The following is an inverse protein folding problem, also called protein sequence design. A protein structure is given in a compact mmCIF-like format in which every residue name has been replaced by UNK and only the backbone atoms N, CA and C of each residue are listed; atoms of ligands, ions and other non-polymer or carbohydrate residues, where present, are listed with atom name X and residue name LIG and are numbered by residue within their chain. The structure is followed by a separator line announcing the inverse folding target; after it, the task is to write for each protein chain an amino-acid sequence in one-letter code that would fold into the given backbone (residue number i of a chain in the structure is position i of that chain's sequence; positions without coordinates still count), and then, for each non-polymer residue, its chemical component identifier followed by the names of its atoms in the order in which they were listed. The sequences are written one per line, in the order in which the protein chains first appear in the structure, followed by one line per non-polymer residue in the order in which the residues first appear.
data_IF_626749809112
#
_entry.id   IF_626749809112
#
_cell.length_a   1.000
_cell.length_b   1.000
_cell.length_c   1.000
_cell.angle_alpha   90.00
_cell.angle_beta   90.00
_cell.angle_gamma   90.00
#
_symmetry.space_group_name_H-M   'P 1'
#
loop_
_entity.id
_entity.type
_entity.pdbx_description
1 polymer ?
#
# COMPACT_ATOMS: atom_id res chain seq x y z
N UNK A 1 -5.11 -3.95 22.57
CA UNK A 1 -6.36 -3.58 23.54
C UNK A 1 -6.10 -1.78 24.10
N UNK A 2 -7.04 -1.72 24.53
CA UNK A 2 -7.12 -0.45 25.02
C UNK A 2 -7.37 -0.26 26.90
N UNK A 3 -6.52 0.38 27.25
CA UNK A 3 -6.40 0.48 28.61
C UNK A 3 -6.97 1.16 28.99
N UNK A 4 -7.65 3.05 28.56
CA UNK A 4 -8.21 4.00 28.85
C UNK A 4 -8.38 4.75 27.73
N UNK A 5 -9.39 4.99 27.93
CA UNK A 5 -9.36 6.23 26.58
C UNK A 5 -10.89 7.21 26.44
N UNK A 6 -10.64 7.76 25.96
CA UNK A 6 -12.22 8.78 25.61
C UNK A 6 -12.48 8.06 24.25
N UNK A 7 -13.87 8.04 24.05
CA UNK A 7 -14.39 6.92 23.04
C UNK A 7 -14.02 5.67 22.84
N UNK A 8 -13.51 5.06 23.49
CA UNK A 8 -13.13 3.57 23.72
C UNK A 8 -13.15 2.72 25.34
N UNK A 9 -13.82 1.32 25.00
CA UNK A 9 -13.62 0.80 26.16
C UNK A 9 -12.99 0.14 26.30
N UNK A 10 -12.47 -0.12 27.80
CA UNK A 10 -11.34 -0.93 28.10
C UNK A 10 -11.41 -2.39 27.76
N UNK A 11 -10.36 -3.16 26.96
CA UNK A 11 -10.17 -4.07 26.20
C UNK A 11 -10.95 -3.99 24.77
N UNK A 12 -11.20 -3.21 24.50
CA UNK A 12 -11.48 -3.08 23.02
C UNK A 12 -10.61 -2.89 22.02
N UNK A 13 -10.57 -4.01 21.18
CA UNK A 13 -9.54 -3.87 19.93
C UNK A 13 -9.54 -3.19 19.30
N UNK A 14 -8.53 -2.46 19.23
CA UNK A 14 -8.01 -0.85 18.19
C UNK A 14 -6.78 -1.75 17.44
N UNK A 15 -6.90 -0.86 16.39
CA UNK A 15 -5.23 -0.02 15.15
C UNK A 15 -5.23 1.04 15.77
N UNK A 16 -4.17 1.25 15.74
CA UNK A 16 -3.90 3.04 15.91
C UNK A 16 -3.00 3.34 14.65
N UNK A 17 -2.06 4.29 14.73
CA UNK A 17 -1.18 5.28 13.84
C UNK A 17 -0.53 6.53 14.58
N UNK A 18 0.81 6.39 14.52
CA UNK A 18 1.53 7.78 15.29
C UNK A 18 3.03 7.78 14.14
N UNK A 19 3.29 8.90 14.87
CA UNK A 19 4.75 9.26 14.17
C UNK A 19 6.36 8.58 14.61
N UNK A 20 5.74 7.99 15.74
CA UNK A 20 6.96 6.95 16.60
C UNK A 20 6.36 6.23 17.85
N UNK A 21 6.87 5.31 18.88
CA UNK A 21 6.71 4.84 19.68
C UNK A 21 5.65 3.61 19.63
N UNK A 22 5.41 3.25 18.70
CA UNK A 22 5.05 2.13 18.70
C UNK A 22 5.68 0.57 18.75
N UNK A 23 6.70 0.96 18.94
CA UNK A 23 7.59 -0.64 19.16
C UNK A 23 7.57 -0.22 21.35
N UNK A 24 6.17 -0.86 21.67
CA UNK A 24 6.37 -0.15 23.25
C UNK A 24 5.01 -1.37 23.86
N UNK A 25 5.15 -1.47 25.24
CA UNK A 25 3.87 -2.40 25.76
C UNK A 25 2.96 -1.86 25.80
N UNK A 26 2.71 -0.33 26.11
CA UNK A 26 2.16 0.93 26.16
C UNK A 26 2.35 1.68 25.29
N UNK A 27 1.17 2.46 24.71
CA UNK A 27 1.44 3.46 24.04
C UNK A 27 0.27 4.58 24.24
N UNK A 28 0.35 5.83 24.25
CA UNK A 28 -0.54 6.62 24.05
C UNK A 28 -0.61 7.48 22.86
N UNK A 29 -1.80 7.82 22.65
CA UNK A 29 -1.64 8.34 21.13
C UNK A 29 -3.12 8.95 21.25
N UNK A 30 -3.99 9.84 19.91
CA UNK A 30 -4.31 10.91 20.19
C UNK A 30 -6.04 9.88 19.26
N UNK A 31 -6.74 9.62 20.41
CA UNK A 31 -8.07 9.20 20.27
C UNK A 31 -8.39 9.50 18.41
N UNK A 32 -8.29 10.57 17.57
CA UNK A 32 -8.45 10.09 16.35
C UNK A 32 -7.85 9.39 15.29
N UNK A 33 -6.51 9.30 15.61
CA UNK A 33 -5.83 8.13 15.19
C UNK A 33 -5.55 7.02 15.78
N UNK A 34 -6.89 5.88 16.47
CA UNK A 34 -7.05 4.91 16.74
C UNK A 34 -8.34 4.61 16.60
N UNK A 35 -8.72 3.35 15.81
CA UNK A 35 -9.44 3.29 15.28
C UNK A 35 -10.08 1.58 15.44
N UNK A 36 -11.48 1.30 16.21
CA UNK A 36 -11.90 -0.29 16.21
C UNK A 36 -11.62 -1.08 15.40
N UNK A 37 -11.52 -2.41 15.41
CA UNK A 37 -11.06 -3.46 14.81
C UNK A 37 -12.12 -4.23 14.64
N UNK A 38 -12.92 -4.40 13.36
CA UNK A 38 -13.74 -5.37 12.71
C UNK A 38 -13.20 -7.08 13.55
N UNK A 39 -14.23 -8.14 14.17
CA UNK A 39 -13.42 -9.39 14.19
C UNK A 39 -13.34 -9.81 13.19
N UNK A 40 -13.31 -9.70 12.41
CA UNK A 40 -13.03 -10.59 11.23
C UNK A 40 -11.43 -10.22 10.68
N UNK A 41 -10.79 -9.38 12.07
CA UNK A 41 -9.34 -8.89 11.70
C UNK A 41 -8.53 -9.71 12.77
N UNK A 42 -7.47 -10.36 12.43
CA UNK A 42 -6.24 -10.58 13.82
C UNK A 42 -5.62 -9.37 14.16
N UNK A 43 -5.02 -9.33 15.57
CA UNK A 43 -3.66 -7.90 15.69
C UNK A 43 -2.74 -8.06 14.64
N UNK A 44 -2.12 -8.96 14.21
CA UNK A 44 -1.10 -9.22 13.07
C UNK A 44 -1.24 -8.82 11.81
N UNK A 45 -2.54 -8.96 11.52
CA UNK A 45 -3.18 -8.59 10.35
C UNK A 45 -3.68 -6.73 10.27
N UNK A 46 -4.01 -6.05 11.65
CA UNK A 46 -4.36 -5.48 12.27
C UNK A 46 -3.09 -4.43 11.67
N UNK A 47 -1.86 -4.66 11.95
CA UNK A 47 -0.82 -3.55 12.25
C UNK A 47 -0.46 -2.84 10.72
N UNK A 48 -0.71 -3.82 9.92
CA UNK A 48 -0.96 -3.00 8.66
C UNK A 48 -1.74 -2.17 7.97
N UNK A 49 -3.01 -1.89 8.65
CA UNK A 49 -4.44 -1.18 7.95
C UNK A 49 -4.11 0.35 7.98
N UNK A 50 -3.67 0.74 9.23
CA UNK A 50 -3.76 2.38 9.67
C UNK A 50 -2.83 3.29 8.32
N UNK A 51 -1.21 2.30 8.33
CA UNK A 51 -0.58 3.19 7.35
C UNK A 51 -0.57 2.84 5.91
N UNK A 52 -0.72 1.24 5.46
CA UNK A 52 -0.48 1.12 4.51
C UNK A 52 -2.18 0.58 3.54
N UNK A 53 -3.04 0.44 4.71
CA UNK A 53 -3.77 0.67 3.36
C UNK A 53 -4.83 2.11 3.44
N UNK A 54 -5.13 3.14 4.37
CA UNK A 54 -5.42 4.67 4.18
C UNK A 54 -4.22 5.18 3.35
N UNK A 55 -2.78 4.68 3.37
CA UNK A 55 -2.05 5.36 2.04
C UNK A 55 -2.56 4.80 0.84
N UNK A 56 -3.13 3.09 0.25
CA UNK A 56 -3.44 3.25 -0.55
C UNK A 56 -4.84 3.76 -0.93
N UNK A 57 -5.78 3.73 0.09
CA UNK A 57 -7.33 4.01 -0.22
C UNK A 57 -7.06 5.95 -0.67
N UNK A 58 -5.98 6.63 -0.34
CA UNK A 58 -5.74 7.93 -0.27
C UNK A 58 -5.31 8.31 -1.97
N UNK A 59 -4.28 7.08 -2.33
CA UNK A 59 -3.69 6.84 -3.40
C UNK A 59 -4.43 6.88 -4.57
N UNK A 60 -5.75 5.77 -4.39
CA UNK A 60 -6.48 4.57 -5.49
C UNK A 60 -7.46 5.63 -5.60
N UNK A 61 -8.59 6.18 -4.44
CA UNK A 61 -9.53 6.72 -4.29
C UNK A 61 -9.15 8.14 -4.68
N UNK A 62 -8.20 9.04 -4.16
CA UNK A 62 -8.40 10.84 -4.16
C UNK A 62 -7.37 10.86 -4.86
N UNK A 63 -6.29 10.51 -5.28
CA UNK A 63 -5.15 10.95 -5.86
C UNK A 63 -5.25 10.19 -7.20
N UNK A 64 -5.50 8.92 -7.72
CA UNK A 64 -5.81 8.08 -8.73
C UNK A 64 -7.21 8.53 -9.36
N UNK A 65 -8.17 8.73 -8.55
CA UNK A 65 -9.75 8.43 -9.18
C UNK A 65 -10.03 7.27 -9.61
N UNK A 66 -9.41 6.00 -9.30
CA UNK A 66 -9.86 5.02 -10.02
C UNK A 66 -10.87 4.38 -9.97
N UNK A 67 -11.36 3.78 -10.75
CA UNK A 67 -12.82 3.60 -11.34
C UNK A 67 -13.13 2.00 -12.11
N UNK A 68 -14.13 1.70 -11.46
CA UNK A 68 -14.27 -0.17 -12.20
C UNK A 68 -13.81 -0.44 -13.59
N UNK A 69 -13.37 -1.46 -13.44
CA UNK A 69 -13.08 -1.68 -15.16
C UNK A 69 -11.53 -1.23 -15.83
N UNK A 70 -11.11 -0.29 -14.95
CA UNK A 70 -9.49 0.38 -15.06
C UNK A 70 -8.70 -0.32 -15.03
N UNK A 71 -7.29 -0.43 -14.89
CA UNK A 71 -6.63 -1.40 -14.83
C UNK A 71 -5.27 -0.73 -13.92
N UNK A 72 -4.90 -0.57 -13.45
CA UNK A 72 -4.05 -0.66 -11.98
C UNK A 72 -2.62 -1.53 -12.18
N UNK A 73 -1.71 -0.68 -12.65
CA UNK A 73 -0.27 -1.36 -11.82
C UNK A 73 0.25 -0.93 -11.08
N UNK A 74 0.97 -2.03 -9.97
CA UNK A 74 1.58 -1.76 -8.70
C UNK A 74 3.14 -2.06 -8.52
N UNK A 75 3.98 -0.98 -8.50
CA UNK A 75 5.28 -1.72 -8.37
C UNK A 75 5.42 -2.03 -6.57
N UNK A 76 6.80 -2.70 -6.50
CA UNK A 76 6.51 -3.25 -4.79
C UNK A 76 5.57 -4.06 -4.44
N UNK A 77 5.41 -4.62 -4.99
CA UNK A 77 3.56 -5.27 -5.14
C UNK A 77 3.55 -6.47 -4.20
N UNK A 78 4.70 -7.11 -3.23
CA UNK A 78 4.79 -8.02 -2.94
C UNK A 78 5.49 -7.12 -0.83
N UNK A 79 5.19 -5.86 -0.97
CA UNK A 79 5.68 -5.35 0.10
C UNK A 79 4.21 -4.65 0.76
N UNK A 80 4.57 -3.90 1.52
CA UNK A 80 2.96 -3.63 2.76
C UNK A 80 2.39 -3.02 2.05
N UNK A 81 2.95 -1.49 1.00
CA UNK A 81 1.69 -0.43 0.62
C UNK A 81 1.40 -1.21 -0.70
N UNK A 82 2.43 -2.26 -1.47
CA UNK A 82 2.21 -2.93 -2.39
C UNK A 82 0.64 -3.87 -2.77
N UNK A 83 0.61 -4.83 -1.17
CA UNK A 83 -0.33 -5.41 -1.56
C UNK A 83 -1.24 -5.26 -1.01
N UNK A 84 -1.05 -3.97 -0.11
CA UNK A 84 -2.51 -2.99 0.22
C UNK A 84 -3.12 -1.88 -0.84
N UNK A 85 -2.39 -2.13 -1.84
CA UNK A 85 -2.40 -0.93 -2.92
C UNK A 85 -3.70 -2.15 -4.11
N UNK A 86 -2.95 -3.35 -3.90
CA UNK A 86 -3.55 -4.72 -4.70
C UNK A 86 -5.15 -4.57 -4.50
N UNK A 87 -4.82 -5.19 -3.22
CA UNK A 87 -6.38 -4.88 -2.24
C UNK A 87 -7.31 -3.99 -2.62
N UNK A 88 -6.82 -2.75 -2.56
CA UNK A 88 -7.71 -1.64 -2.45
C UNK A 88 -8.38 -1.68 -3.85
N UNK A 89 -7.62 -1.77 -4.73
CA UNK A 89 -7.58 -1.61 -6.06
C UNK A 89 -8.78 -2.52 -6.54
N UNK A 90 -8.68 -4.10 -5.92
CA UNK A 90 -9.62 -4.58 -6.12
C UNK A 90 -10.70 -4.43 -5.57
N UNK A 91 -11.22 -3.94 -4.68
CA UNK A 91 -12.21 -3.50 -4.10
C UNK A 91 -13.46 -2.58 -4.35
N UNK A 92 -12.13 -1.20 -5.01
CA UNK A 92 -12.66 -0.32 -6.26
C UNK A 92 -13.34 -1.19 -7.56
N UNK A 93 -13.12 -2.46 -7.76
CA UNK A 93 -13.90 -3.39 -9.02
C UNK A 93 -12.25 -3.05 -10.17
N UNK A 94 -11.21 -2.35 -10.03
CA UNK A 94 -9.65 -2.68 -11.12
C UNK A 94 -9.33 -4.06 -11.54
N UNK A 95 -8.86 -3.91 -12.79
CA UNK A 95 -8.22 -4.95 -12.82
C UNK A 95 -6.33 -4.40 -12.30
N UNK A 96 -6.24 -5.73 -11.48
CA UNK A 96 -4.66 -5.26 -11.00
C UNK A 96 -3.44 -6.13 -11.55
N UNK A 97 -2.18 -5.34 -12.45
CA UNK A 97 -1.08 -5.54 -12.86
C UNK A 97 -0.07 -5.75 -11.84
N UNK A 98 0.57 -6.62 -11.09
CA UNK A 98 1.72 -6.59 -10.09
C UNK A 98 2.77 -6.46 -11.07
N UNK A 99 3.98 -5.88 -10.38
CA UNK A 99 5.40 -5.68 -10.57
C UNK A 99 6.23 -6.29 -9.41
N UNK A 100 7.08 -7.09 -9.45
CA UNK A 100 8.05 -8.03 -8.52
C UNK A 100 9.26 -8.14 -8.56
N UNK A 101 10.03 -7.90 -7.98
CA UNK A 101 11.78 -8.55 -8.28
C UNK A 101 11.99 -9.95 -8.67
N UNK A 102 11.36 -10.60 -7.90
CA UNK A 102 11.30 -12.53 -7.66
C UNK A 102 10.22 -13.23 -8.24
N UNK A 103 10.43 -13.73 -8.70
CA UNK A 103 9.34 -14.80 -8.96
C UNK A 103 8.27 -15.48 -7.88
N UNK A 104 9.22 -15.80 -6.41
CA UNK A 104 8.44 -16.09 -5.30
C UNK A 104 7.51 -14.10 -5.04
N UNK A 105 7.75 -13.10 -5.20
CA UNK A 105 7.44 -11.68 -4.80
C UNK A 105 6.21 -11.62 -5.33
N UNK A 106 6.24 -12.18 -7.01
CA UNK A 106 4.90 -12.24 -7.97
C UNK A 106 3.86 -13.46 -7.55
N UNK A 107 4.66 -14.16 -7.05
CA UNK A 107 3.97 -15.40 -6.79
C UNK A 107 2.81 -14.89 -5.40
N UNK A 108 3.74 -14.06 -4.58
CA UNK A 108 2.81 -13.73 -3.25
C UNK A 108 1.70 -12.38 -3.52
N UNK A 109 2.36 -11.11 -4.73
CA UNK A 109 1.26 -10.24 -5.34
C UNK A 109 0.10 -10.94 -5.74
N UNK A 110 -0.02 -12.42 -6.37
CA UNK A 110 -1.31 -12.69 -6.91
C UNK A 110 -1.94 -13.46 -5.98
N UNK A 111 -1.57 -14.12 -4.88
CA UNK A 111 -1.93 -14.77 -3.89
C UNK A 111 -2.58 -13.25 -2.68
N UNK A 112 -2.13 -12.00 -2.67
CA UNK A 112 -2.61 -11.25 -2.10
C UNK A 112 -3.83 -10.49 -3.18
N UNK A 113 -4.09 -11.12 -4.53
CA UNK A 113 -5.26 -10.49 -5.29
C UNK A 113 -4.79 -9.92 -6.62
N UNK A 114 -3.71 -9.96 -7.08
CA UNK A 114 -3.17 -9.55 -8.34
C UNK A 114 -3.92 -10.57 -8.94
N UNK A 115 -4.38 -10.55 -10.58
CA UNK A 115 -5.08 -10.53 -11.68
C UNK A 115 -3.89 -10.99 -12.57
N UNK A 116 -2.75 -10.29 -12.67
CA UNK A 116 -1.01 -10.79 -13.27
C UNK A 116 -0.52 -10.40 -12.55
N UNK A 117 0.94 -10.64 -12.56
CA UNK A 117 1.89 -10.27 -11.77
C UNK A 117 3.26 -10.89 -12.66
N UNK A 118 4.24 -9.57 -13.12
CA UNK A 118 5.61 -9.47 -14.10
C UNK A 118 6.34 -9.21 -13.53
N UNK A 119 7.51 -9.96 -13.65
CA UNK A 119 9.11 -9.28 -13.27
C UNK A 119 9.34 -8.15 -13.11
N UNK A 120 9.89 -7.40 -12.46
CA UNK A 120 10.78 -5.91 -12.83
C UNK A 120 11.61 -5.54 -13.93
N UNK A 121 12.17 -6.55 -14.58
CA UNK A 121 13.43 -6.37 -15.86
C UNK A 121 12.01 -7.02 -16.52
N UNK A 122 12.15 -5.98 -17.60
CA UNK A 122 11.44 -6.20 -19.24
C UNK A 122 9.65 -5.88 -18.37
N UNK A 123 9.16 -5.51 -17.31
CA UNK A 123 8.23 -5.50 -17.04
C UNK A 123 7.09 -4.61 -18.14
N UNK A 124 7.72 -3.73 -19.02
CA UNK A 124 7.41 -2.43 -19.43
C UNK A 124 6.45 -3.31 -20.87
N UNK A 125 6.88 -4.49 -21.89
CA UNK A 125 6.70 -5.08 -22.81
C UNK A 125 5.84 -6.06 -22.54
N UNK A 126 5.54 -6.99 -21.07
CA UNK A 126 4.71 -7.93 -20.71
C UNK A 126 3.74 -6.93 -20.53
N UNK A 127 3.46 -6.35 -19.05
CA UNK A 127 2.59 -4.97 -19.59
C UNK A 127 1.21 -4.44 -20.72
N UNK A 128 2.53 -4.26 -21.77
CA UNK A 128 1.89 -3.91 -22.55
C UNK A 128 1.53 -5.17 -23.47
N UNK A 129 2.10 -6.25 -23.67
CA UNK A 129 1.21 -7.55 -24.14
C UNK A 129 -0.04 -7.62 -23.36
N UNK A 130 -0.03 -7.86 -22.16
CA UNK A 130 -0.91 -7.78 -21.08
C UNK A 130 -2.43 -6.92 -21.16
N UNK A 131 -1.69 -6.06 -22.01
CA UNK A 131 -3.14 -5.04 -22.02
C UNK A 131 -3.62 -4.89 -23.92
N UNK A 132 -2.65 -5.48 -24.43
CA UNK A 132 -2.96 -5.48 -26.02
C UNK A 132 -2.63 -4.24 -26.49
N UNK A 133 -1.29 -3.55 -26.16
CA UNK A 133 -0.94 -2.04 -26.11
C UNK A 133 -1.26 -0.68 -25.93
N UNK A 134 -2.44 -1.41 -25.19
CA UNK A 134 -3.47 0.09 -24.00
C UNK A 134 -2.99 0.55 -23.47
N UNK A 135 -2.10 -0.05 -22.98
CA UNK A 135 -1.53 0.66 -21.49
C UNK A 135 -2.64 0.02 -20.46
N UNK A 136 -2.20 0.65 -19.02
CA UNK A 136 -2.76 0.45 -17.78
C UNK A 136 -3.44 2.38 -17.48
N UNK A 137 -4.32 2.11 -16.76
CA UNK A 137 -5.10 3.36 -16.13
C UNK A 137 -4.18 4.42 -15.19
N UNK A 138 -3.98 3.84 -14.27
CA UNK A 138 -2.69 4.27 -13.27
C UNK A 138 -1.70 3.27 -12.80
N UNK A 139 -0.52 3.72 -12.21
CA UNK A 139 0.52 2.73 -11.77
C UNK A 139 0.64 3.74 -9.96
N UNK A 140 0.73 2.83 -9.69
CA UNK A 140 1.34 3.13 -7.53
C UNK A 140 2.78 2.56 -7.58
N UNK A 141 3.19 3.72 -7.67
CA UNK A 141 4.53 3.49 -7.63
C UNK A 141 5.50 3.71 -6.05
N UNK A 142 5.84 2.62 -5.53
CA UNK A 142 6.18 2.90 -4.08
C UNK A 142 8.23 2.58 -4.57
N UNK A 143 8.44 2.52 -5.27
CA UNK A 143 9.60 1.66 -5.73
C UNK A 143 10.85 3.05 -6.58
N UNK A 144 10.16 3.64 -7.48
CA UNK A 144 11.22 4.96 -7.94
C UNK A 144 11.90 3.98 -8.84
N UNK A 145 13.14 5.48 -8.83
CA UNK A 145 14.57 4.84 -9.90
C UNK A 145 14.28 4.56 -11.23
N UNK A 146 14.92 3.44 -11.35
CA UNK A 146 15.21 3.20 -12.98
C UNK A 146 13.56 2.74 -13.51
N UNK A 147 12.60 1.97 -12.97
CA UNK A 147 11.73 1.88 -13.07
C UNK A 147 10.46 3.31 -13.87
N UNK A 148 10.84 3.90 -12.92
CA UNK A 148 10.07 5.75 -13.16
C UNK A 148 9.58 5.71 -14.71
N UNK A 149 10.66 5.89 -15.50
CA UNK A 149 10.61 6.08 -16.82
C UNK A 149 9.66 5.03 -17.76
N UNK A 150 9.84 4.22 -17.93
CA UNK A 150 8.93 2.85 -18.01
C UNK A 150 7.80 2.72 -17.69
N UNK A 151 7.43 3.39 -16.64
CA UNK A 151 6.12 3.39 -15.77
C UNK A 151 5.18 4.16 -16.67
N UNK A 152 5.87 5.47 -17.08
CA UNK A 152 5.06 6.44 -18.16
C UNK A 152 5.26 5.78 -19.67
N UNK A 153 5.56 5.03 -19.77
CA UNK A 153 5.27 4.50 -20.86
C UNK A 153 4.27 3.39 -21.06
N UNK A 154 4.26 3.14 -19.91
CA UNK A 154 2.81 1.84 -20.00
C UNK A 154 1.64 2.15 -19.49
N UNK A 155 1.39 3.65 -19.33
CA UNK A 155 0.11 4.27 -19.10
C UNK A 155 -0.28 4.63 -20.36
N UNK A 156 -1.39 4.12 -20.25
CA UNK A 156 -2.85 4.48 -21.29
C UNK A 156 -2.57 6.38 -21.79
N UNK A 157 -3.01 6.69 -22.71
CA UNK A 157 -4.12 7.72 -23.20
C UNK A 157 -4.83 8.83 -21.68
N UNK A 158 -4.26 9.65 -21.07
CA UNK A 158 -4.87 10.08 -19.78
C UNK A 158 -4.95 9.37 -18.05
N UNK A 159 -3.91 8.22 -18.39
CA UNK A 159 -3.08 7.73 -17.40
C UNK A 159 -1.94 8.53 -16.15
N UNK A 160 -2.46 7.90 -15.35
CA UNK A 160 -1.64 9.03 -14.10
C UNK A 160 -0.85 7.68 -13.26
N UNK A 161 0.66 8.43 -12.86
CA UNK A 161 1.61 8.25 -12.30
C UNK A 161 1.75 8.25 -10.67
N UNK A 162 1.04 7.69 -10.07
CA UNK A 162 1.03 7.97 -8.81
C UNK A 162 2.15 7.88 -7.81
N UNK A 163 3.32 8.69 -7.37
CA UNK A 163 4.68 8.91 -6.19
C UNK A 163 4.31 8.46 -5.21
N UNK A 164 4.56 7.39 -4.69
CA UNK A 164 4.34 7.30 -3.35
C UNK A 164 5.40 7.05 -2.36
N UNK A 165 6.80 6.49 -3.29
CA UNK A 165 7.75 6.51 -2.35
C UNK A 165 9.02 6.13 -3.53
N UNK A 166 10.35 6.14 -2.93
CA UNK A 166 11.93 6.00 -3.40
C UNK A 166 12.31 4.74 -3.00
N UNK A 167 11.60 3.34 -2.65
CA UNK A 167 12.32 2.25 -2.26
C UNK A 167 13.71 1.55 -3.06
N UNK A 168 13.72 2.43 -4.08
CA UNK A 168 14.72 1.57 -4.58
C UNK A 168 16.10 1.91 -4.26
N UNK A 169 16.53 3.16 -3.96
CA UNK A 169 17.44 4.09 -2.98
C UNK A 169 18.14 4.39 -4.45
N UNK A 170 18.09 4.84 -5.24
CA UNK A 170 18.44 5.04 -7.10
C UNK A 170 18.65 6.61 -7.08
N UNK A 171 18.43 6.82 -5.81
CA UNK A 171 17.61 8.44 -6.45
C UNK A 171 16.17 9.14 -6.62
N UNK A 172 16.27 10.55 -6.42
CA UNK A 172 14.81 10.80 -7.34
C UNK A 172 14.85 10.92 -8.62
N UNK A 173 13.88 10.47 -9.21
CA UNK A 173 13.67 10.36 -10.69
C UNK A 173 13.35 11.59 -11.47
N UNK A 174 13.75 11.81 -12.97
CA UNK A 174 13.58 13.22 -13.44
C UNK A 174 12.85 12.89 -14.35
N UNK A 175 12.07 13.46 -14.90
CA UNK A 175 11.12 13.67 -15.80
C UNK A 175 11.33 14.41 -16.86
N UNK A 176 11.37 13.95 -18.03
CA UNK A 176 11.57 15.22 -19.49
C UNK A 176 9.72 15.37 -19.74
N UNK A 177 9.17 16.44 -19.66
CA UNK A 177 8.13 16.82 -19.48
C UNK A 177 7.41 16.54 -20.65
N UNK A 178 7.96 16.43 -21.74
CA UNK A 178 7.47 16.52 -22.98
C UNK A 178 6.54 14.79 -23.10
N UNK A 179 7.44 13.79 -22.40
CA UNK A 179 6.13 12.89 -22.14
C UNK A 179 5.07 12.97 -21.53
N UNK A 180 4.97 13.88 -20.71
CA UNK A 180 3.20 14.05 -20.12
C UNK A 180 2.59 14.37 -21.07
N UNK A 181 3.01 15.63 -22.11
CA UNK A 181 2.33 16.39 -22.86
C UNK A 181 2.14 15.26 -24.20
N UNK A 182 2.55 14.27 -24.55
CA UNK A 182 2.90 12.90 -25.87
C UNK A 182 1.49 12.20 -25.65
N UNK A 183 1.24 12.08 -24.52
CA UNK A 183 -0.04 10.81 -24.19
C UNK A 183 -1.03 11.51 -23.21
N UNK A 184 -1.37 12.79 -22.66
CA UNK A 184 -1.73 13.43 -21.59
C UNK A 184 -1.80 12.67 -20.46
N UNK A 185 -0.50 12.16 -19.86
CA UNK A 185 -0.32 11.63 -18.49
C UNK A 185 -0.23 12.47 -17.79
N UNK A 186 -0.30 12.27 -16.47
CA UNK A 186 -0.47 12.81 -14.97
C UNK A 186 0.57 12.29 -14.20
N UNK A 187 1.48 13.18 -13.46
CA UNK A 187 2.43 12.32 -12.58
C UNK A 187 1.71 13.18 -11.53
N UNK A 188 1.40 12.50 -10.11
CA UNK A 188 0.77 12.47 -8.80
C UNK A 188 1.33 12.32 -7.87
N UNK A 189 1.89 13.16 -6.79
CA UNK A 189 2.37 13.11 -5.40
C UNK A 189 1.24 12.31 -4.72
N UNK A 190 1.41 11.27 -3.66
CA UNK A 190 0.99 10.19 -3.00
C UNK A 190 1.82 10.79 -1.53
N UNK A 191 1.91 12.10 -0.55
CA UNK A 191 1.66 12.33 0.41
C UNK A 191 0.98 12.09 1.88
N UNK A 192 0.43 10.76 1.96
CA UNK A 192 -0.96 10.49 2.36
C UNK A 192 -0.20 10.96 4.23
N UNK A 193 0.94 10.70 4.51
CA UNK A 193 0.60 11.39 5.92
C UNK A 193 0.93 12.50 6.38
N UNK A 194 1.50 13.37 5.70
CA UNK A 194 1.64 14.99 5.40
C UNK A 194 0.06 15.28 5.25
N UNK A 195 -0.82 14.69 4.35
CA UNK A 195 -2.18 14.96 3.92
C UNK A 195 -2.96 14.88 5.75
N UNK A 196 -2.70 13.70 5.55
CA UNK A 196 -3.89 12.87 6.95
C UNK A 196 -3.61 13.65 8.29
N UNK A 197 -2.70 14.27 8.86
CA UNK A 197 -2.11 14.51 9.62
C UNK A 197 -2.27 16.13 9.96
N UNK A 198 -2.21 16.43 9.30
CA UNK A 198 -2.60 18.04 8.97
C UNK A 198 -4.18 18.17 8.89
N UNK A 199 -5.58 16.85 8.79
CA UNK A 199 -6.92 17.40 8.50
C UNK A 199 -7.30 16.61 9.76
N UNK A 200 -7.98 16.99 10.60
CA UNK A 200 -8.20 16.52 11.83
C UNK A 200 -9.87 15.77 11.11
N UNK A 201 -9.81 14.53 11.76
CA UNK A 201 -10.98 13.59 11.44
C UNK A 201 -11.07 12.99 10.04
N UNK A 202 -9.93 13.23 9.39
CA UNK A 202 -9.91 12.50 7.93
C UNK A 202 -9.29 11.16 8.06
N UNK A 203 -8.60 10.52 8.96
CA UNK A 203 -8.19 9.02 8.75
C UNK A 203 -9.76 8.37 9.33
N UNK A 204 -10.49 8.69 10.07
CA UNK A 204 -11.56 8.09 10.64
C UNK A 204 -12.47 8.29 9.55
N UNK A 205 -12.54 9.39 8.50
CA UNK A 205 -13.88 8.94 7.46
C UNK A 205 -12.69 8.22 6.18
N UNK A 206 -11.74 7.92 5.87
CA UNK A 206 -10.94 6.55 5.54
C UNK A 206 -10.83 5.43 5.88
N UNK A 207 -10.64 5.51 7.37
CA UNK A 207 -11.04 4.05 8.23
C UNK A 207 -13.04 3.77 8.05
N UNK A 208 -13.78 4.28 7.59
CA UNK A 208 -15.22 4.13 7.48
C UNK A 208 -15.06 3.60 6.14
N UNK A 209 -14.46 3.90 4.98
CA UNK A 209 -14.47 3.48 3.58
C UNK A 209 -13.61 2.06 3.49
N UNK A 210 -12.62 2.20 4.53
CA UNK A 210 -12.14 0.81 4.31
C UNK A 210 -12.67 -0.73 5.15
N UNK A 211 -13.86 -0.43 6.16
CA UNK A 211 -13.74 -1.40 6.98
C UNK A 211 -14.83 -2.19 6.07
N UNK A 212 -15.68 -1.91 5.15
CA UNK A 212 -17.06 -2.08 4.41
C UNK A 212 -16.10 -3.47 3.19
N UNK A 213 -14.48 -3.27 2.72
CA UNK A 213 -13.31 -4.11 2.40
C UNK A 213 -12.91 -4.85 2.95
N UNK A 214 -12.71 -4.90 4.06
CA UNK A 214 -12.54 -5.72 5.83
C UNK A 214 -13.60 -6.40 5.58
N UNK A 215 -15.04 -6.30 5.81
CA UNK A 215 -16.31 -6.84 6.03
C UNK A 215 -16.38 -8.24 5.19
N UNK A 216 -16.29 -7.57 4.00
CA UNK A 216 -16.18 -8.60 2.87
C UNK A 216 -15.16 -9.46 2.45
N UNK A 217 -14.04 -9.43 3.15
CA UNK A 217 -12.70 -10.05 3.01
C UNK A 217 -11.59 -9.69 1.60
N UNK A 218 -12.32 -8.47 1.16
CA UNK A 218 -11.30 -8.28 -0.04
C UNK A 218 -9.91 -7.73 0.61
N UNK A 219 -9.92 -6.85 1.60
CA UNK A 219 -8.90 -6.20 2.34
C UNK A 219 -9.08 -7.79 3.52
N UNK A 220 -7.58 -8.52 2.87
CA UNK A 220 -7.07 -8.98 4.40
C UNK A 220 -5.49 -9.01 4.44
N UNK A 221 -4.84 -8.53 5.32
CA UNK A 221 -3.72 -8.04 4.58
C UNK A 221 -2.34 -8.93 5.03
N UNK A 222 -1.65 -9.44 4.15
CA UNK A 222 -0.83 -10.41 4.44
C UNK A 222 -0.10 -10.28 5.36
N UNK A 223 -0.04 -11.37 6.23
CA UNK A 223 1.10 -11.49 7.51
C UNK A 223 2.28 -11.70 6.89
N UNK A 224 3.53 -11.03 7.30
CA UNK A 224 4.69 -11.75 6.64
C UNK A 224 5.38 -12.64 8.00
N UNK A 225 6.88 -12.50 8.56
CA UNK A 225 6.98 -13.06 9.54
C UNK A 225 6.52 -12.23 11.11
N UNK A 226 6.41 -12.83 12.18
CA UNK A 226 6.14 -12.26 13.42
C UNK A 226 7.24 -12.73 14.21
N UNK A 227 7.57 -11.68 15.00
CA UNK A 227 8.87 -11.37 15.69
C UNK A 227 8.19 -11.19 17.08
N UNK A 228 9.20 -12.04 17.85
CA UNK A 228 9.05 -11.55 19.31
C UNK A 228 9.89 -10.32 19.44
N UNK A 229 9.42 -9.55 20.43
CA UNK A 229 9.97 -8.12 21.18
C UNK A 229 11.14 -8.28 20.83
N UNK A 230 12.08 -9.17 21.44
CA UNK A 230 13.39 -10.16 21.35
C UNK A 230 14.66 -9.71 20.56
N UNK A 231 13.30 -10.14 19.34
CA UNK A 231 14.34 -9.94 18.00
C UNK A 231 13.77 -8.96 17.09
N UNK A 232 13.68 -7.83 17.61
CA UNK A 232 12.52 -6.35 16.97
C UNK A 232 14.10 -5.91 16.18
N UNK A 233 15.46 -6.29 16.49
CA UNK A 233 16.56 -5.53 15.73
C UNK A 233 17.10 -6.75 14.72
N UNK A 234 15.99 -7.76 14.73
CA UNK A 234 16.22 -8.37 13.55
C UNK A 234 14.84 -8.20 12.19
N UNK A 235 13.98 -8.19 12.87
CA UNK A 235 13.09 -7.49 12.34
C UNK A 235 13.22 -6.19 11.45
N UNK A 236 14.09 -5.02 11.78
CA UNK A 236 14.36 -4.30 11.12
C UNK A 236 15.62 -4.33 10.21
N UNK A 237 16.34 -5.44 10.43
CA UNK A 237 17.35 -6.02 9.32
C UNK A 237 16.66 -6.55 7.87
N UNK A 238 15.92 -7.29 8.57
CA UNK A 238 15.25 -8.12 7.75
C UNK A 238 14.10 -7.52 6.38
N UNK A 239 13.55 -6.10 7.02
CA UNK A 239 12.96 -5.18 6.49
C UNK A 239 13.64 -4.21 5.81
N UNK A 240 14.82 -4.23 6.31
CA UNK A 240 16.21 -3.02 5.18
C UNK A 240 16.93 -4.07 4.18
N UNK A 241 16.68 -5.07 4.33
CA UNK A 241 17.23 -6.22 3.44
C UNK A 241 15.95 -6.51 2.08
N UNK A 242 14.92 -5.99 2.29
CA UNK A 242 14.30 -5.69 0.90
C UNK A 242 13.57 -7.65 0.84
N UNK A 243 14.22 -8.20 1.67
CA UNK A 243 13.86 -9.94 1.45
C UNK A 243 12.16 -10.21 1.91
N UNK A 244 11.84 -8.75 2.70
CA UNK A 244 10.50 -9.59 3.36
C UNK A 244 9.53 -9.37 2.77
N UNK A 245 8.52 -10.70 2.65
CA UNK A 245 7.07 -10.76 1.77
C UNK A 245 6.19 -10.14 2.96
N UNK A 246 4.86 -9.37 2.65
CA UNK A 246 4.33 -8.31 3.25
C UNK A 246 4.65 -7.66 4.47
N UNK A 247 3.96 -7.71 5.56
CA UNK A 247 4.01 -7.10 6.72
C UNK A 247 4.85 -7.66 7.83
N UNK A 248 5.96 -7.27 8.39
CA UNK A 248 6.51 -7.59 9.33
C UNK A 248 6.11 -7.15 10.61
N UNK A 249 5.78 -8.19 11.48
CA UNK A 249 5.13 -7.99 12.75
C UNK A 249 5.74 -8.05 13.82
N UNK A 250 6.18 -7.28 15.04
CA UNK A 250 6.81 -7.61 15.98
C UNK A 250 5.24 -7.70 17.28
N UNK A 251 5.25 -8.71 18.03
CA UNK A 251 4.67 -9.43 19.17
C UNK A 251 5.06 -8.78 20.37
N UNK A 252 4.47 -8.34 20.90
CA UNK A 252 5.17 -7.80 22.44
C UNK A 252 4.45 -7.95 23.51
N UNK A 253 3.07 -9.07 23.26
CA UNK A 253 2.93 -9.64 24.44
C UNK A 253 2.15 -11.39 23.85
N UNK A 254 1.65 -11.94 24.45
CA UNK A 254 1.24 -13.46 23.52
C UNK A 254 -0.57 -12.93 24.14
#
# INVERSE_FOLDING_TARGET
MVVSGDGFEPGQRVAGVGGYGGAAELVVGSAENVFGLPDAITFEEAVALPMNYLTALFALEERAQVRAGETVLVHGAAGGVGTASIQVAKGLGARVIAVASTAEKADYARAAGADDAVLADGFKDEVMALTEGRGVDAVVDVVGGSLFTDSLRVLAPQGRLLVVGFAAGEGIPEVKVNRLLLNNVDVRGVGWGAYAFAHAGYMGEQWARLVPMIESGVVKPPVGKVYPIEEFGQALIDMDSRAALGKLVVRLRD
#
